data_IF_899935237146
#
_entry.id   IF_899935237146
#
_cell.length_a   1.000
_cell.length_b   1.000
_cell.length_c   1.000
_cell.angle_alpha   90.00
_cell.angle_beta   90.00
_cell.angle_gamma   90.00
#
_symmetry.space_group_name_H-M   'P 1'
#
loop_
_entity.id
_entity.type
_entity.pdbx_description
1 polymer ?
#
# COMPACT_ATOMS: atom_id res chain seq x y z
N UNK A 1 -9.30 27.98 -25.31
CA UNK A 1 -9.72 28.65 -24.73
C UNK A 1 -8.71 30.04 -24.53
N UNK A 2 -9.13 31.17 -24.47
CA UNK A 2 -8.01 33.02 -24.06
C UNK A 2 -7.86 32.36 -22.90
N UNK A 3 -6.08 32.97 -22.81
CA UNK A 3 -5.34 32.85 -21.61
C UNK A 3 -5.86 33.34 -20.47
N UNK A 4 -6.84 34.14 -20.48
CA UNK A 4 -7.18 35.15 -19.13
C UNK A 4 -8.06 34.15 -18.35
N UNK A 5 -8.36 32.92 -18.48
CA UNK A 5 -8.86 32.17 -17.43
C UNK A 5 -7.90 31.32 -16.74
N UNK A 6 -6.91 31.10 -17.17
CA UNK A 6 -6.28 30.06 -16.35
C UNK A 6 -5.22 30.58 -14.84
N UNK A 7 -4.83 32.26 -15.18
CA UNK A 7 -4.36 33.00 -13.90
C UNK A 7 -5.36 33.09 -12.82
N UNK A 8 -6.63 33.07 -12.60
CA UNK A 8 -7.18 32.83 -11.77
C UNK A 8 -7.65 31.86 -11.32
N UNK A 9 -7.71 31.07 -11.76
CA UNK A 9 -7.51 29.10 -11.21
C UNK A 9 -6.33 28.99 -10.05
N UNK A 10 -5.14 29.26 -10.18
CA UNK A 10 -4.24 29.60 -9.69
C UNK A 10 -4.03 30.10 -8.65
N UNK A 11 -4.88 30.72 -8.30
CA UNK A 11 -4.43 31.76 -7.14
C UNK A 11 -5.47 31.78 -5.80
N UNK A 12 -6.29 30.62 -5.72
CA UNK A 12 -8.00 30.36 -5.20
C UNK A 12 -7.89 29.30 -4.81
N UNK A 13 -7.03 27.72 -4.98
CA UNK A 13 -7.22 26.89 -4.95
C UNK A 13 -5.88 25.94 -4.94
N UNK A 14 -4.37 26.15 -4.84
CA UNK A 14 -3.20 25.55 -5.21
C UNK A 14 -3.10 24.33 -5.36
N UNK A 15 -2.26 23.68 -5.51
CA UNK A 15 -1.59 22.53 -6.57
C UNK A 15 -2.40 21.33 -6.29
N UNK A 16 -3.04 20.87 -5.28
CA UNK A 16 -3.48 19.26 -4.89
C UNK A 16 -5.25 19.07 -5.09
N UNK A 17 -5.82 19.83 -6.16
CA UNK A 17 -7.24 19.04 -6.55
C UNK A 17 -7.43 19.50 -7.99
N UNK A 18 -5.88 19.25 -8.47
CA UNK A 18 -6.00 19.47 -10.24
C UNK A 18 -6.92 18.27 -11.16
N UNK A 19 -7.32 16.70 -10.61
CA UNK A 19 -7.97 15.66 -10.83
C UNK A 19 -9.59 15.81 -10.91
N UNK A 20 -10.08 16.67 -9.93
CA UNK A 20 -11.66 16.40 -9.75
C UNK A 20 -12.35 18.13 -10.95
N UNK A 21 -11.51 18.89 -10.68
CA UNK A 21 -11.73 20.14 -11.38
C UNK A 21 -12.45 19.77 -12.75
N UNK A 22 -11.68 18.81 -13.35
CA UNK A 22 -10.92 18.36 -14.88
C UNK A 22 -12.34 17.86 -15.21
N UNK A 23 -12.61 16.96 -14.20
CA UNK A 23 -13.72 15.75 -14.65
C UNK A 23 -14.90 16.18 -14.23
N UNK A 24 -15.11 17.54 -13.87
CA UNK A 24 -16.48 18.30 -13.66
C UNK A 24 -16.74 18.98 -14.64
N UNK A 25 -15.59 20.53 -15.38
CA UNK A 25 -15.71 20.74 -16.69
C UNK A 25 -15.87 19.66 -17.65
N UNK A 26 -15.55 18.88 -18.03
CA UNK A 26 -15.29 18.08 -19.04
C UNK A 26 -16.69 17.47 -19.28
N UNK A 27 -17.87 17.24 -18.47
CA UNK A 27 -19.11 16.54 -18.06
C UNK A 27 -20.17 17.99 -18.39
N UNK A 28 -19.61 18.96 -18.34
CA UNK A 28 -20.79 20.42 -18.09
C UNK A 28 -20.52 20.46 -19.62
N UNK A 29 -19.13 20.60 -20.07
CA UNK A 29 -18.60 20.99 -21.64
C UNK A 29 -20.13 20.24 -22.81
N UNK A 30 -19.87 18.81 -22.05
CA UNK A 30 -20.49 17.89 -23.26
C UNK A 30 -21.54 17.99 -22.96
N UNK A 31 -22.29 18.54 -21.90
CA UNK A 31 -23.72 18.73 -21.70
C UNK A 31 -24.47 19.86 -22.73
N UNK A 32 -23.49 21.21 -23.01
CA UNK A 32 -23.34 22.24 -23.48
C UNK A 32 -23.90 21.96 -24.92
N UNK A 33 -22.78 21.31 -25.60
CA UNK A 33 -22.59 21.30 -26.99
C UNK A 33 -23.41 20.24 -27.88
N UNK A 34 -24.36 19.72 -27.63
CA UNK A 34 -25.11 18.50 -27.87
C UNK A 34 -26.50 19.44 -28.93
N UNK A 35 -26.43 19.69 -30.32
CA UNK A 35 -27.33 20.41 -30.87
C UNK A 35 -27.89 19.10 -31.50
N UNK A 36 -29.25 19.47 -31.48
CA UNK A 36 -30.26 18.40 -31.56
C UNK A 36 -30.11 18.22 -33.43
N UNK A 37 -30.10 16.70 -34.01
CA UNK A 37 -30.31 16.54 -35.14
C UNK A 37 -31.66 16.22 -35.73
N UNK A 38 -32.81 16.69 -36.40
CA UNK A 38 -33.83 17.26 -36.34
C UNK A 38 -34.80 15.85 -37.05
N UNK A 39 -35.32 14.84 -36.39
CA UNK A 39 -36.29 14.00 -37.18
C UNK A 39 -37.70 14.47 -37.95
N UNK A 40 -37.63 13.81 -39.40
CA UNK A 40 -38.38 13.87 -39.86
C UNK A 40 -39.74 12.96 -39.95
N UNK A 41 -40.95 13.61 -39.86
CA UNK A 41 -42.77 13.17 -39.62
C UNK A 41 -42.70 12.21 -40.00
N UNK A 42 -43.47 11.79 -38.70
CA UNK A 42 -44.68 10.98 -38.72
C UNK A 42 -45.06 10.36 -37.35
N UNK A 43 -45.99 10.98 -36.38
CA UNK A 43 -46.97 10.15 -35.44
C UNK A 43 -47.14 11.05 -34.34
N UNK A 44 -48.53 11.76 -34.06
CA UNK A 44 -48.78 12.56 -33.12
C UNK A 44 -49.37 11.25 -31.84
N UNK A 45 -48.78 11.53 -30.31
CA UNK A 45 -49.88 11.48 -29.54
C UNK A 45 -49.58 12.53 -28.25
N UNK A 46 -50.19 13.51 -28.43
CA UNK A 46 -50.82 13.83 -26.83
C UNK A 46 -50.00 13.90 -25.84
N UNK A 47 -49.17 15.42 -25.22
CA UNK A 47 -48.65 14.95 -23.93
C UNK A 47 -49.92 15.34 -23.27
N UNK A 48 -49.57 14.33 -21.82
CA UNK A 48 -50.73 14.59 -20.91
C UNK A 48 -49.84 14.72 -19.94
N UNK A 49 -49.70 15.64 -18.93
CA UNK A 49 -49.23 16.53 -17.62
C UNK A 49 -49.76 15.88 -16.77
N UNK A 50 -49.30 15.08 -15.88
CA UNK A 50 -49.84 13.93 -14.24
C UNK A 50 -48.79 14.20 -13.73
N UNK A 51 -48.89 14.91 -12.17
CA UNK A 51 -48.51 15.52 -11.13
C UNK A 51 -49.16 14.33 -9.95
N UNK A 52 -48.02 14.47 -9.47
CA UNK A 52 -48.26 13.74 -7.65
C UNK A 52 -47.61 12.10 -8.03
N UNK A 53 -46.91 11.50 -6.95
CA UNK A 53 -47.11 11.48 -5.45
C UNK A 53 -45.62 11.76 -4.71
N UNK A 54 -45.93 12.03 -3.99
CA UNK A 54 -44.58 11.86 -2.61
C UNK A 54 -44.67 10.96 -1.64
N UNK A 55 -44.02 9.74 -1.99
CA UNK A 55 -44.12 8.60 -0.44
C UNK A 55 -42.90 8.45 0.14
N UNK A 56 -42.26 9.44 1.16
CA UNK A 56 -41.72 8.99 2.45
C UNK A 56 -42.17 7.70 3.02
N UNK A 57 -41.48 6.61 2.85
CA UNK A 57 -41.35 5.54 3.70
C UNK A 57 -40.35 5.77 4.79
N UNK A 58 -40.40 6.04 6.11
CA UNK A 58 -40.07 5.61 7.00
C UNK A 58 -39.62 4.63 7.81
N UNK A 59 -38.41 3.81 7.35
CA UNK A 59 -38.12 2.52 7.52
C UNK A 59 -37.43 2.57 8.81
N UNK A 60 -38.26 1.70 9.95
CA UNK A 60 -37.30 1.90 11.29
C UNK A 60 -36.22 1.31 11.48
N UNK A 61 -35.32 1.97 11.60
CA UNK A 61 -33.47 1.61 12.15
C UNK A 61 -33.12 0.92 12.81
N UNK A 62 -33.24 -0.56 12.40
CA UNK A 62 -32.71 -1.27 13.97
C UNK A 62 -31.01 -1.13 13.80
N UNK A 63 -30.90 -0.47 14.97
CA UNK A 63 -29.09 -0.51 15.22
C UNK A 63 -29.03 -1.96 15.87
N UNK A 64 -28.55 -2.37 15.13
CA UNK A 64 -27.73 -3.60 15.41
C UNK A 64 -26.42 -3.45 15.37
N UNK A 65 -25.97 -3.32 16.88
CA UNK A 65 -24.72 -3.34 17.21
C UNK A 65 -23.61 -4.35 16.66
N UNK A 66 -22.50 -3.97 16.19
CA UNK A 66 -21.58 -5.06 15.50
C UNK A 66 -21.18 -5.64 17.02
N UNK A 67 -21.41 -6.28 17.77
CA UNK A 67 -20.60 -7.15 18.90
C UNK A 67 -19.26 -7.66 17.98
N UNK A 68 -18.70 -7.27 17.72
CA UNK A 68 -17.46 -7.72 17.89
C UNK A 68 -16.72 -8.08 18.49
N UNK A 69 -16.28 -9.56 19.13
CA UNK A 69 -15.56 -9.79 20.21
C UNK A 69 -14.19 -9.70 19.69
N UNK A 70 -13.94 -8.48 20.29
CA UNK A 70 -12.27 -8.24 20.48
C UNK A 70 -11.57 -9.06 21.04
N UNK A 71 -11.45 -10.70 20.99
CA UNK A 71 -10.33 -11.77 21.27
C UNK A 71 -8.80 -10.72 21.64
N UNK A 72 -9.26 -10.58 23.08
CA UNK A 72 -8.29 -9.52 23.60
C UNK A 72 -7.03 -10.41 23.79
N UNK A 73 -6.53 -10.60 22.90
CA UNK A 73 -4.90 -10.95 23.15
C UNK A 73 -4.04 -9.61 23.98
N UNK A 74 -3.78 -9.97 25.11
CA UNK A 74 -3.77 -8.91 26.00
C UNK A 74 -2.17 -8.75 25.35
N UNK A 75 -2.18 -7.52 24.22
CA UNK A 75 -0.92 -7.36 24.47
C UNK A 75 -0.05 -6.72 25.38
N UNK A 76 1.56 -7.03 25.82
CA UNK A 76 2.25 -6.94 26.98
C UNK A 76 2.47 -5.35 26.35
N UNK A 77 2.57 -4.61 27.23
CA UNK A 77 3.72 -3.24 27.13
C UNK A 77 4.99 -3.48 26.51
N UNK A 78 5.55 -4.96 26.94
CA UNK A 78 6.99 -4.70 26.70
C UNK A 78 6.79 -5.95 25.34
N UNK A 79 6.10 -5.97 24.44
CA UNK A 79 6.24 -6.68 23.14
C UNK A 79 6.35 -5.66 22.43
N UNK A 80 6.75 -4.78 22.43
CA UNK A 80 6.98 -3.08 21.67
C UNK A 80 7.57 -2.16 22.01
N UNK A 81 8.13 -1.46 21.18
CA UNK A 81 8.68 0.03 22.16
C UNK A 81 9.40 0.92 20.89
N UNK A 82 9.98 1.72 21.17
CA UNK A 82 10.90 2.54 20.43
C UNK A 82 12.30 2.71 20.85
N UNK A 83 13.45 3.31 19.90
CA UNK A 83 15.09 3.31 20.49
C UNK A 83 15.41 3.78 19.60
N UNK A 84 16.53 4.83 19.71
CA UNK A 84 17.44 5.73 18.86
C UNK A 84 18.47 5.15 18.25
N UNK A 85 18.42 5.16 16.30
CA UNK A 85 19.40 4.23 16.53
C UNK A 85 19.77 5.62 15.03
N UNK A 86 21.41 5.91 15.84
CA UNK A 86 21.91 7.06 15.38
C UNK A 86 21.88 6.60 14.12
N UNK A 87 21.80 7.96 13.47
CA UNK A 87 21.61 7.75 11.58
C UNK A 87 20.68 7.32 10.53
N UNK A 88 19.69 6.35 11.75
CA UNK A 88 18.44 6.23 10.97
C UNK A 88 17.67 6.91 10.18
N UNK A 89 17.73 8.03 10.57
CA UNK A 89 16.77 9.13 10.27
C UNK A 89 17.14 8.99 8.67
N UNK A 90 18.48 9.52 8.19
CA UNK A 90 19.13 9.55 6.78
C UNK A 90 18.80 8.32 6.51
N UNK A 91 18.90 6.79 6.85
CA UNK A 91 18.25 6.12 6.47
C UNK A 91 17.11 5.51 5.77
N UNK A 92 16.03 5.92 6.18
CA UNK A 92 14.75 6.23 6.11
C UNK A 92 14.69 7.32 5.15
N UNK A 93 15.15 8.09 4.78
CA UNK A 93 15.30 9.46 3.77
C UNK A 93 15.82 9.01 2.56
N UNK A 94 17.12 7.83 2.82
CA UNK A 94 17.60 7.03 1.44
C UNK A 94 16.29 6.01 1.07
N UNK A 95 15.75 5.26 1.88
CA UNK A 95 14.54 4.16 1.50
C UNK A 95 13.55 5.44 0.81
N UNK A 96 13.03 6.11 1.19
CA UNK A 96 11.79 7.14 0.64
C UNK A 96 12.39 7.71 -0.69
N UNK A 97 13.73 8.17 -0.56
CA UNK A 97 14.26 9.23 -1.74
C UNK A 97 14.32 7.97 -3.02
N UNK A 98 14.20 6.11 -2.64
CA UNK A 98 14.48 5.56 -3.82
C UNK A 98 13.51 4.40 -3.90
N UNK A 99 12.23 5.37 -3.56
CA UNK A 99 10.75 5.27 -3.87
C UNK A 99 9.67 4.51 -3.07
N UNK A 100 10.39 4.36 -2.08
CA UNK A 100 9.95 3.92 -0.70
C UNK A 100 9.01 4.64 -0.14
N UNK A 101 7.58 3.96 0.45
CA UNK A 101 6.50 4.50 1.37
C UNK A 101 6.40 4.21 2.82
N UNK A 102 5.65 4.45 3.62
CA UNK A 102 5.50 4.31 4.99
C UNK A 102 5.63 3.03 5.61
N UNK A 103 4.89 2.26 4.90
CA UNK A 103 5.27 0.93 4.85
C UNK A 103 6.31 -0.10 4.63
N UNK A 104 7.02 0.54 3.58
CA UNK A 104 8.38 -0.03 3.22
C UNK A 104 9.28 0.03 4.56
N UNK A 105 8.75 1.78 4.96
CA UNK A 105 10.13 2.07 5.82
C UNK A 105 9.72 1.02 7.22
N UNK A 106 8.32 0.81 7.41
CA UNK A 106 8.04 -0.33 8.65
C UNK A 106 8.31 -1.84 8.64
N UNK A 107 7.92 -1.61 7.08
CA UNK A 107 8.88 -3.57 7.24
C UNK A 107 10.31 -3.57 7.14
N UNK A 108 11.19 -2.56 6.82
CA UNK A 108 12.45 -2.75 6.60
C UNK A 108 13.00 -2.51 8.27
N UNK A 109 12.09 -1.65 9.02
CA UNK A 109 12.41 -1.26 9.81
C UNK A 109 12.36 -2.59 11.03
N UNK A 110 11.19 -3.42 10.59
CA UNK A 110 10.83 -4.86 11.69
C UNK A 110 12.28 -5.71 11.41
N UNK A 111 12.50 -5.89 10.01
CA UNK A 111 13.65 -6.61 9.57
C UNK A 111 14.66 -7.06 10.71
N UNK A 112 15.15 -5.33 10.43
CA UNK A 112 16.72 -5.11 10.72
C UNK A 112 16.70 -3.66 11.83
N UNK A 113 17.71 -3.56 12.62
CA UNK A 113 17.59 -2.41 13.19
C UNK A 113 18.07 -0.90 12.65
N UNK A 114 18.57 -1.34 11.58
CA UNK A 114 19.01 -0.41 10.72
C UNK A 114 18.84 0.14 9.33
N UNK A 115 17.83 -0.83 8.68
CA UNK A 115 17.19 -0.96 7.51
C UNK A 115 18.49 -1.21 6.64
N UNK A 116 19.73 -2.02 7.00
CA UNK A 116 20.81 -2.30 6.06
C UNK A 116 20.98 -3.98 5.68
N UNK A 117 21.39 -4.55 4.97
CA UNK A 117 21.73 -5.73 3.55
C UNK A 117 23.13 -6.01 4.85
N UNK A 118 23.31 -6.01 5.99
CA UNK A 118 24.80 -5.93 6.32
C UNK A 118 24.68 -7.62 7.71
N UNK A 119 23.59 -8.21 7.62
CA UNK A 119 23.23 -9.33 8.11
C UNK A 119 23.93 -10.90 7.31
N UNK A 120 24.06 -11.42 8.08
CA UNK A 120 24.58 -12.71 7.86
C UNK A 120 24.14 -13.27 6.02
N UNK A 121 24.81 -13.33 4.98
CA UNK A 121 24.58 -13.75 3.67
C UNK A 121 23.55 -14.57 3.53
N UNK A 122 22.06 -14.20 3.05
CA UNK A 122 20.62 -15.03 2.66
C UNK A 122 20.26 -15.23 4.16
N UNK A 123 20.65 -14.32 4.84
CA UNK A 123 19.62 -14.74 6.39
C UNK A 123 20.36 -16.01 6.76
N UNK A 124 21.34 -16.71 6.48
CA UNK A 124 21.79 -17.90 6.99
C UNK A 124 21.09 -19.07 6.38
N UNK A 125 20.21 -18.64 5.33
CA UNK A 125 18.96 -19.87 4.76
C UNK A 125 19.69 -20.05 3.13
N UNK A 126 18.86 -20.81 2.50
CA UNK A 126 19.48 -21.25 1.01
C UNK A 126 18.27 -21.78 0.24
N UNK A 127 18.66 -21.73 -1.19
CA UNK A 127 17.28 -21.92 -1.91
C UNK A 127 16.49 -21.03 -2.18
N UNK A 128 15.10 -21.40 -1.96
CA UNK A 128 13.89 -20.74 -1.93
C UNK A 128 13.76 -19.47 -0.36
N UNK A 129 14.51 -20.07 -0.05
CA UNK A 129 14.37 -19.32 1.46
C UNK A 129 15.35 -17.91 1.77
N UNK A 130 16.29 -18.52 1.03
CA UNK A 130 17.13 -17.42 0.88
C UNK A 130 16.92 -15.40 0.77
N UNK A 131 17.37 -14.93 1.90
CA UNK A 131 17.05 -13.59 2.34
C UNK A 131 17.89 -12.75 1.80
N UNK A 132 17.32 -11.39 0.79
CA UNK A 132 18.03 -10.21 0.28
C UNK A 132 17.04 -8.86 0.61
N UNK A 133 18.08 -7.99 0.41
CA UNK A 133 17.72 -6.60 0.49
C UNK A 133 17.16 -5.96 1.89
N UNK A 134 16.91 -4.79 2.00
CA UNK A 134 16.59 -4.40 3.71
C UNK A 134 15.24 -4.84 3.75
N UNK A 135 14.14 -5.38 2.98
CA UNK A 135 13.39 -6.42 3.38
C UNK A 135 13.02 -7.99 3.92
N UNK A 136 14.41 -8.56 3.73
CA UNK A 136 14.70 -9.77 3.96
C UNK A 136 13.69 -10.65 2.82
N UNK A 137 13.72 -10.10 1.79
CA UNK A 137 12.77 -10.71 1.09
C UNK A 137 12.94 -12.08 0.64
N UNK A 138 12.63 -13.01 0.23
CA UNK A 138 12.83 -14.69 -0.01
C UNK A 138 12.53 -14.59 -1.53
N UNK A 139 13.51 -16.13 -1.94
CA UNK A 139 13.76 -15.79 -3.30
C UNK A 139 12.29 -16.67 -3.67
N UNK A 140 12.00 -17.43 -3.22
CA UNK A 140 10.46 -17.66 -3.58
C UNK A 140 9.64 -16.71 -4.13
N UNK A 141 9.65 -15.88 -3.01
CA UNK A 141 8.44 -14.65 -3.64
C UNK A 141 8.95 -13.91 -5.01
N UNK A 142 10.21 -13.29 -4.72
CA UNK A 142 11.18 -12.64 -5.86
C UNK A 142 11.12 -13.44 -7.33
N UNK A 143 11.79 -14.27 -7.32
CA UNK A 143 11.49 -15.32 -8.40
C UNK A 143 9.26 -15.37 -9.45
N UNK A 144 8.90 -15.60 -8.44
CA UNK A 144 7.24 -15.53 -8.90
C UNK A 144 7.03 -14.07 -9.38
N UNK A 145 7.09 -13.62 -8.92
CA UNK A 145 6.46 -11.73 -8.92
C UNK A 145 7.64 -10.48 -9.54
N UNK A 146 8.55 -10.57 -8.86
CA UNK A 146 9.90 -9.19 -9.30
C UNK A 146 9.69 -9.45 -10.91
N UNK A 147 9.79 -8.71 -11.57
CA UNK A 147 10.14 -8.29 -12.83
C UNK A 147 11.57 -8.98 -13.30
N UNK A 148 12.10 -8.81 -12.56
CA UNK A 148 13.29 -9.01 -12.78
C UNK A 148 13.99 -10.46 -12.46
N UNK A 149 13.64 -11.50 -12.11
CA UNK A 149 13.74 -12.72 -11.49
C UNK A 149 12.49 -13.39 -12.11
N UNK A 150 11.45 -13.00 -12.50
CA UNK A 150 10.30 -13.76 -13.11
C UNK A 150 10.73 -14.93 -13.55
N UNK A 151 10.41 -16.23 -13.10
CA UNK A 151 11.00 -17.43 -14.24
C UNK A 151 12.44 -18.20 -13.70
N UNK A 152 12.80 -17.31 -12.77
CA UNK A 152 14.46 -17.82 -12.15
C UNK A 152 13.86 -18.98 -11.82
N UNK A 153 15.08 -19.96 -11.74
CA UNK A 153 15.13 -21.46 -10.87
C UNK A 153 15.51 -20.96 -9.53
N UNK A 154 15.82 -22.33 -8.45
CA UNK A 154 16.37 -21.81 -7.41
C UNK A 154 17.79 -22.09 -7.48
N UNK A 155 18.37 -22.43 -8.54
CA UNK A 155 19.64 -22.39 -8.93
C UNK A 155 20.54 -21.34 -9.02
N UNK A 156 19.77 -20.01 -9.76
CA UNK A 156 20.09 -18.90 -9.86
C UNK A 156 19.97 -17.39 -8.68
N UNK A 157 19.40 -18.59 -6.97
CA UNK A 157 19.09 -17.64 -6.05
C UNK A 157 20.66 -16.66 -5.76
N UNK A 158 21.75 -16.08 -6.50
CA UNK A 158 22.55 -15.70 -5.98
C UNK A 158 22.20 -14.33 -7.27
N UNK A 159 21.48 -14.27 -8.16
CA UNK A 159 21.03 -12.92 -9.12
C UNK A 159 20.24 -12.17 -7.95
N UNK A 160 19.57 -12.30 -6.62
CA UNK A 160 18.76 -11.79 -5.81
C UNK A 160 20.06 -11.28 -5.23
N UNK A 161 21.15 -10.94 -4.55
CA UNK A 161 22.23 -10.79 -3.86
C UNK A 161 22.20 -8.90 -4.42
N UNK A 162 21.95 -8.85 -5.85
CA UNK A 162 22.14 -7.41 -6.45
C UNK A 162 21.08 -5.99 -5.47
N UNK A 163 19.90 -7.09 -4.66
CA UNK A 163 19.36 -6.08 -3.77
C UNK A 163 19.70 -6.05 -2.30
N UNK A 164 21.20 -6.18 -2.12
CA UNK A 164 21.43 -5.72 -0.91
C UNK A 164 22.58 -4.31 -1.40
N UNK A 165 22.97 -4.64 -2.85
CA UNK A 165 23.88 -3.57 -3.57
C UNK A 165 22.84 -2.20 -4.18
N UNK A 166 21.74 -2.55 -4.15
CA UNK A 166 21.20 -1.70 -5.08
C UNK A 166 19.72 -1.24 -4.43
N UNK A 167 18.89 -0.22 -3.62
CA UNK A 167 18.20 -0.27 -2.60
C UNK A 167 17.03 0.17 -3.90
N UNK A 168 17.08 0.97 -5.02
CA UNK A 168 16.00 1.02 -5.44
C UNK A 168 15.65 -0.28 -6.48
N UNK A 169 16.43 -1.41 -6.81
CA UNK A 169 16.08 -2.69 -7.26
C UNK A 169 15.35 -3.45 -6.45
N UNK A 170 15.17 -2.93 -4.96
CA UNK A 170 15.16 -3.82 -4.13
C UNK A 170 13.76 -3.56 -3.58
N UNK A 171 13.45 -2.07 -3.38
CA UNK A 171 12.07 -1.12 -3.11
C UNK A 171 11.41 -2.02 -4.36
N UNK A 172 11.73 -1.82 -5.71
CA UNK A 172 10.64 -2.24 -6.56
C UNK A 172 10.41 -3.49 -6.46
N UNK A 173 11.41 -4.70 -6.69
CA UNK A 173 10.89 -6.06 -6.50
C UNK A 173 10.01 -5.76 -5.31
N UNK A 174 9.79 -5.63 -4.30
CA UNK A 174 8.74 -5.63 -3.10
C UNK A 174 7.43 -4.91 -3.69
N UNK A 175 7.57 -3.70 -4.22
CA UNK A 175 6.30 -3.34 -4.56
C UNK A 175 5.89 -4.31 -6.06
N UNK A 176 6.41 -4.47 -6.74
CA UNK A 176 6.00 -5.97 -7.56
C UNK A 176 5.46 -7.36 -6.91
N UNK A 177 6.63 -7.13 -6.04
CA UNK A 177 5.84 -8.73 -5.01
C UNK A 177 4.18 -8.16 -4.67
N UNK A 178 3.95 -7.16 -4.35
CA UNK A 178 2.63 -6.79 -3.61
C UNK A 178 1.48 -6.73 -4.67
N UNK A 179 2.22 -6.31 -5.83
CA UNK A 179 1.38 -6.23 -6.46
C UNK A 179 1.18 -7.08 -7.34
N UNK A 180 1.71 -8.29 -7.56
CA UNK A 180 1.58 -9.25 -8.01
C UNK A 180 0.60 -10.46 -7.42
N UNK A 181 0.41 -10.44 -6.42
CA UNK A 181 0.22 -11.29 -5.02
C UNK A 181 -1.26 -10.60 -4.63
N UNK A 182 -1.10 -9.43 -4.18
CA UNK A 182 -1.60 -8.54 -3.54
C UNK A 182 -1.44 -8.76 -1.49
N UNK A 183 -2.19 -7.39 -0.83
CA UNK A 183 -1.29 -7.41 0.23
C UNK A 183 -1.38 -8.35 1.27
N UNK A 184 -2.53 -9.48 1.14
CA UNK A 184 -2.29 -10.60 2.37
C UNK A 184 -1.35 -11.57 1.87
N UNK A 185 -1.02 -12.11 0.57
CA UNK A 185 -0.66 -12.83 0.08
C UNK A 185 0.73 -12.59 -0.01
N UNK A 186 0.94 -11.70 0.11
CA UNK A 186 2.21 -11.28 -0.33
C UNK A 186 2.97 -11.23 1.23
N UNK A 187 2.62 -10.73 2.12
CA UNK A 187 2.85 -11.08 3.47
C UNK A 187 3.05 -12.25 3.68
N UNK A 188 2.17 -12.78 3.36
CA UNK A 188 2.09 -14.41 3.41
C UNK A 188 3.16 -14.90 3.17
N UNK A 189 3.44 -14.55 1.90
CA UNK A 189 4.54 -15.40 1.46
C UNK A 189 5.93 -14.74 1.67
N UNK A 190 5.95 -13.33 1.92
CA UNK A 190 7.14 -12.70 2.69
C UNK A 190 7.67 -13.52 3.92
N UNK A 191 6.61 -14.00 4.67
CA UNK A 191 6.71 -14.44 5.98
C UNK A 191 7.35 -16.17 6.04
N UNK A 192 6.46 -16.81 5.04
CA UNK A 192 6.85 -18.11 5.13
C UNK A 192 6.25 -18.79 3.51
N UNK A 193 7.10 -18.02 2.86
CA UNK A 193 7.37 -18.93 1.35
C UNK A 193 5.86 -19.10 1.11
N UNK A 194 5.93 -20.10 -0.23
CA UNK A 194 5.09 -20.77 -0.87
C UNK A 194 4.10 -21.15 0.31
N UNK A 195 4.60 -22.29 1.21
CA UNK A 195 4.00 -22.30 2.18
C UNK A 195 2.63 -21.58 2.88
N UNK A 196 3.46 -20.05 2.91
CA UNK A 196 2.43 -18.79 3.38
C UNK A 196 1.68 -18.47 2.22
N UNK A 197 1.95 -18.23 0.52
CA UNK A 197 1.03 -18.45 0.26
C UNK A 197 0.15 -19.57 -0.08
N UNK A 198 0.44 -20.55 -0.04
CA UNK A 198 -0.32 -21.38 0.08
C UNK A 198 -1.58 -21.76 0.99
N UNK A 199 -1.22 -20.55 1.99
CA UNK A 199 -2.42 -21.25 3.57
C UNK A 199 -2.14 -19.86 4.03
N UNK A 200 -2.59 -18.48 3.40
CA UNK A 200 -2.33 -17.17 3.66
C UNK A 200 -3.54 -16.99 5.28
N UNK A 201 -2.90 -16.05 5.96
CA UNK A 201 -3.96 -15.38 7.21
C UNK A 201 -3.65 -16.39 8.50
N UNK A 202 -2.62 -17.43 7.93
CA UNK A 202 -2.29 -18.00 9.48
C UNK A 202 -1.72 -17.09 11.17
N UNK A 203 -2.22 -17.84 11.84
CA UNK A 203 -2.29 -17.29 13.15
C UNK A 203 -0.29 -16.47 13.31
N UNK A 204 0.11 -16.87 13.00
CA UNK A 204 2.19 -16.47 13.05
C UNK A 204 2.07 -15.35 11.72
N UNK A 205 1.09 -15.40 10.78
CA UNK A 205 1.51 -14.66 9.49
C UNK A 205 0.82 -12.92 10.04
N UNK A 206 -0.29 -13.26 10.98
CA UNK A 206 -1.42 -12.14 11.04
C UNK A 206 -0.82 -11.42 12.30
N UNK A 207 0.40 -12.18 12.83
CA UNK A 207 0.55 -11.37 13.92
C UNK A 207 2.01 -10.20 13.74
N UNK A 208 2.51 -11.20 12.03
CA UNK A 208 3.50 -10.21 12.07
C UNK A 208 3.03 -9.46 10.89
N UNK A 209 1.68 -9.13 10.26
CA UNK A 209 1.10 -8.41 9.79
C UNK A 209 0.37 -6.96 10.34
N UNK A 210 -0.27 -7.43 11.83
CA UNK A 210 -0.19 -6.53 12.98
C UNK A 210 1.07 -5.90 13.45
N UNK A 211 2.14 -6.41 13.57
CA UNK A 211 3.00 -5.55 13.86
C UNK A 211 3.65 -4.86 12.95
N UNK A 212 3.80 -4.45 11.89
CA UNK A 212 4.07 -4.10 10.76
C UNK A 212 3.06 -2.87 10.76
N UNK A 213 1.82 -3.41 10.77
CA UNK A 213 1.09 -1.98 10.93
C UNK A 213 0.98 -1.37 11.88
N UNK A 214 1.63 -2.00 12.75
CA UNK A 214 1.53 -1.05 14.16
C UNK A 214 3.10 -0.30 13.93
N UNK A 215 3.96 -0.38 13.79
CA UNK A 215 5.09 0.25 13.30
C UNK A 215 4.84 1.02 12.07
N UNK A 216 3.78 0.71 11.14
CA UNK A 216 3.17 2.03 10.25
C UNK A 216 2.77 3.11 10.91
N UNK A 217 1.67 2.52 11.92
CA UNK A 217 0.67 3.95 12.39
C UNK A 217 1.79 4.72 13.31
N UNK A 218 2.76 4.24 13.66
CA UNK A 218 3.82 4.98 14.63
C UNK A 218 4.35 6.07 13.98
N UNK A 219 5.04 5.57 12.86
CA UNK A 219 6.07 6.44 11.59
C UNK A 219 4.78 7.69 11.28
N UNK A 220 3.59 6.90 10.87
CA UNK A 220 2.42 8.40 10.22
C UNK A 220 2.05 8.86 11.38
N UNK A 221 2.18 8.51 12.54
CA UNK A 221 1.95 9.87 13.83
C UNK A 221 2.26 10.83 14.26
N UNK A 222 3.78 11.00 13.53
CA UNK A 222 4.02 12.46 13.43
C UNK A 222 5.42 12.53 12.22
N UNK A 223 4.95 13.36 11.24
CA UNK A 223 5.80 13.37 10.15
C UNK A 223 7.14 13.39 10.63
N UNK A 224 8.21 13.86 11.95
CA UNK A 224 8.92 13.98 12.32
C UNK A 224 9.72 12.05 11.91
N UNK A 225 9.06 11.18 12.59
CA UNK A 225 9.29 10.24 13.08
C UNK A 225 9.76 9.21 11.40
N UNK A 226 9.09 10.11 10.31
CA UNK A 226 9.92 9.27 9.04
C UNK A 226 11.19 9.69 8.77
N UNK A 227 11.60 11.05 9.28
CA UNK A 227 13.16 11.69 9.28
C UNK A 227 13.94 11.23 10.15
N UNK A 228 13.43 11.36 11.71
CA UNK A 228 14.54 11.08 12.73
C UNK A 228 15.06 9.81 13.10
N UNK A 229 15.67 9.52 14.28
CA UNK A 229 16.23 8.45 14.66
C UNK A 229 15.42 7.27 15.07
N UNK A 230 14.46 7.57 14.84
CA UNK A 230 13.30 6.80 16.17
C UNK A 230 13.27 5.61 15.09
N UNK A 231 13.42 4.32 16.15
CA UNK A 231 13.17 2.80 15.58
C UNK A 231 12.40 2.63 16.31
N UNK A 232 11.03 2.17 15.42
CA UNK A 232 9.89 1.25 16.20
C UNK A 232 10.11 -0.22 16.41
N UNK A 233 10.04 -1.13 17.05
CA UNK A 233 9.87 -2.77 17.18
C UNK A 233 8.80 -3.04 18.18
N UNK A 234 8.64 -4.09 17.24
CA UNK A 234 7.61 -4.84 18.12
C UNK A 234 8.71 -6.84 17.90
N UNK A 235 8.48 -7.23 18.98
CA UNK A 235 9.04 -8.75 19.71
C UNK A 235 8.12 -9.59 17.98
N UNK A 236 8.38 -10.09 17.27
CA UNK A 236 8.10 -11.12 16.56
C UNK A 236 9.24 -12.50 16.56
N UNK A 237 9.02 -13.55 16.57
CA UNK A 237 9.33 -14.73 16.65
C UNK A 237 10.10 -14.59 15.25
N UNK A 238 11.43 -15.09 15.16
CA UNK A 238 11.88 -15.45 13.74
C UNK A 238 11.84 -16.92 13.36
N UNK A 239 11.21 -17.32 12.13
CA UNK A 239 11.47 -18.27 11.10
C UNK A 239 12.39 -18.62 10.65
#
# INVERSE_FOLDING_TARGET
>A
MTPFLLLEVHRVFGYKTELLAFNFLQQVYITKNSQPTKPSYLSYCKMQLLSLVHVMALVPAVLSSPVTKFNKFAIRADDRGNETISGLGARKQEVVGAGGNTRDLAIAMLETKTMTTDYTYGDGKTGDATNFGVFKQNWYVLRHSAAKFLGQTVAEVDNGAILNSDLGKDIQARHEGEDHYGYEIWFSGHRNGESGINNPGTPDINAYIDAIAWIQQQIESDEKYQSDDTRFWVDVQAI
#
